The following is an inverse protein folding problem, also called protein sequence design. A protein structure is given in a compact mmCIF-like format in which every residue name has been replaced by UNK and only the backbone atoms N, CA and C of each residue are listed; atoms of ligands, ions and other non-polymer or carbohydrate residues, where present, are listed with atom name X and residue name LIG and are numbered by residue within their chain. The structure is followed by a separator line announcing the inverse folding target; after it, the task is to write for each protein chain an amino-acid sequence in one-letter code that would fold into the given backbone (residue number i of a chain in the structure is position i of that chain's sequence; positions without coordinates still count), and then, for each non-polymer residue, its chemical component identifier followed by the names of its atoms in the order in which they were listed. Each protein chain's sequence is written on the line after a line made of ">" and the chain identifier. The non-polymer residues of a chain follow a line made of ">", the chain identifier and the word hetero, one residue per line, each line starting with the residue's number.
data_IF_823279022796
#
_entry.id   IF_823279022796
#
_cell.length_a   1.000
_cell.length_b   1.000
_cell.length_c   1.000
_cell.angle_alpha   90.00
_cell.angle_beta   90.00
_cell.angle_gamma   90.00
#
_symmetry.space_group_name_H-M   'P 1'
#
loop_
_entity.id
_entity.type
_entity.pdbx_description
1 polymer ?
#
# COMPACT_ATOMS: atom_id res chain seq x y z
N UNK A 1 29.88 -23.23 33.49
CA UNK A 1 28.74 -23.12 32.16
C UNK A 1 27.58 -23.85 32.48
N UNK A 2 26.39 -23.62 32.96
CA UNK A 2 25.62 -24.66 33.21
C UNK A 2 25.28 -25.24 31.76
N UNK A 3 24.52 -26.97 32.39
CA UNK A 3 24.41 -27.82 31.48
C UNK A 3 23.86 -27.16 30.15
N UNK A 4 22.72 -25.98 30.53
CA UNK A 4 21.86 -25.74 29.57
C UNK A 4 22.64 -24.50 28.57
N UNK A 5 23.45 -23.62 28.77
CA UNK A 5 24.28 -23.27 28.24
C UNK A 5 25.28 -24.04 26.99
N UNK A 6 25.53 -25.40 27.58
CA UNK A 6 26.12 -26.41 26.79
C UNK A 6 25.56 -27.09 25.69
N UNK A 7 23.99 -27.58 26.54
CA UNK A 7 22.98 -28.12 25.06
C UNK A 7 22.65 -27.08 24.31
N UNK A 8 22.17 -26.02 24.54
CA UNK A 8 21.28 -24.79 23.66
C UNK A 8 22.28 -23.34 23.12
N UNK A 9 23.42 -23.86 23.23
CA UNK A 9 24.31 -23.25 22.55
C UNK A 9 24.57 -22.97 20.93
N UNK A 10 24.76 -21.81 20.31
CA UNK A 10 24.54 -21.40 18.94
C UNK A 10 26.20 -21.46 18.63
N UNK A 11 27.19 -21.25 17.80
CA UNK A 11 28.26 -20.46 17.35
C UNK A 11 28.34 -19.87 16.19
N UNK A 12 28.65 -18.62 16.47
CA UNK A 12 28.31 -17.33 15.87
C UNK A 12 29.45 -16.85 15.24
N UNK A 13 29.85 -16.56 14.18
CA UNK A 13 31.32 -16.10 13.49
C UNK A 13 30.80 -14.93 13.04
N UNK A 14 31.91 -14.07 13.33
CA UNK A 14 32.03 -12.01 13.65
C UNK A 14 33.23 -11.66 12.54
N UNK A 15 33.44 -12.38 12.18
CA UNK A 15 35.15 -12.30 11.07
C UNK A 15 35.00 -10.82 10.22
N UNK A 16 33.71 -10.04 9.89
CA UNK A 16 33.99 -9.21 8.97
C UNK A 16 33.53 -7.64 9.92
N UNK A 17 33.80 -7.25 8.71
CA UNK A 17 33.86 -5.21 9.20
C UNK A 17 32.60 -5.20 9.18
N UNK A 18 31.24 -5.61 9.01
CA UNK A 18 29.99 -5.37 8.69
C UNK A 18 28.90 -5.37 10.59
N UNK A 19 28.22 -4.39 10.46
CA UNK A 19 27.73 -4.23 11.87
C UNK A 19 26.67 -5.96 12.45
N UNK A 20 27.69 -5.86 13.51
CA UNK A 20 27.44 -7.39 14.13
C UNK A 20 25.84 -7.29 14.60
N UNK A 21 25.19 -8.50 13.84
CA UNK A 21 23.42 -8.99 14.46
C UNK A 21 23.86 -10.54 14.82
N UNK A 22 23.32 -10.71 16.22
CA UNK A 22 22.66 -11.73 16.79
C UNK A 22 21.67 -12.40 15.50
N UNK A 23 22.37 -13.70 14.82
CA UNK A 23 21.44 -14.62 13.77
C UNK A 23 22.29 -15.76 13.96
N UNK A 24 21.32 -16.57 13.98
CA UNK A 24 21.56 -18.18 13.65
C UNK A 24 22.34 -18.63 12.58
N UNK A 25 23.07 -19.73 12.52
CA UNK A 25 23.70 -19.86 10.62
C UNK A 25 22.77 -19.56 9.40
N UNK A 26 21.35 -20.26 10.27
CA UNK A 26 20.76 -20.16 8.83
C UNK A 26 19.98 -18.89 9.00
N UNK A 27 19.68 -17.91 9.87
CA UNK A 27 19.37 -16.47 9.62
C UNK A 27 20.48 -15.50 8.60
N UNK A 28 21.45 -16.00 9.03
CA UNK A 28 22.83 -15.15 8.59
C UNK A 28 22.74 -15.60 6.91
N UNK A 29 22.54 -17.01 6.49
CA UNK A 29 22.89 -17.65 5.04
C UNK A 29 21.83 -16.73 4.27
N UNK A 30 20.48 -16.69 4.55
CA UNK A 30 19.22 -16.57 4.09
C UNK A 30 18.89 -14.79 4.29
N UNK A 31 19.84 -14.22 5.11
CA UNK A 31 20.23 -12.73 5.26
C UNK A 31 21.05 -12.15 3.96
N UNK A 32 21.88 -13.28 4.13
CA UNK A 32 23.38 -12.99 3.00
C UNK A 32 22.91 -13.04 1.35
N UNK A 33 22.01 -13.94 1.41
CA UNK A 33 21.46 -13.81 -0.28
C UNK A 33 20.43 -13.45 -0.21
N UNK A 34 19.80 -12.78 0.62
CA UNK A 34 18.77 -11.40 -0.34
C UNK A 34 19.39 -10.16 -0.13
N UNK A 35 20.12 -9.99 0.81
CA UNK A 35 21.01 -8.78 0.59
C UNK A 35 21.89 -8.93 -0.54
N UNK A 36 22.78 -10.01 -0.85
CA UNK A 36 23.40 -9.76 -2.22
C UNK A 36 23.20 -10.17 -3.71
N UNK A 37 21.53 -10.20 -3.36
CA UNK A 37 20.86 -10.20 -4.70
C UNK A 37 20.09 -8.96 -4.79
N UNK A 38 19.67 -7.98 -3.60
CA UNK A 38 18.95 -7.65 -3.81
C UNK A 38 19.37 -5.63 -3.88
N UNK A 39 18.50 -4.92 -4.79
CA UNK A 39 18.83 -3.43 -4.72
C UNK A 39 18.01 -2.86 -3.49
N UNK A 40 18.55 -1.58 -2.77
CA UNK A 40 17.37 -0.50 -1.85
C UNK A 40 16.48 -0.48 -2.70
N UNK A 41 14.99 -0.53 -2.03
CA UNK A 41 13.75 0.15 -2.62
C UNK A 41 13.98 1.22 -2.98
N UNK A 42 14.91 2.64 -2.32
CA UNK A 42 14.95 3.45 -2.86
C UNK A 42 15.86 4.24 -4.48
N UNK A 43 16.24 2.64 -4.24
CA UNK A 43 17.51 2.76 -5.38
C UNK A 43 16.13 1.98 -6.58
N UNK A 44 15.01 1.69 -6.63
CA UNK A 44 14.25 1.61 -7.35
C UNK A 44 13.45 2.35 -8.19
N UNK A 45 13.07 2.13 -9.76
CA UNK A 45 12.30 2.82 -10.41
C UNK A 45 10.47 3.02 -9.87
N UNK A 46 10.70 3.24 -8.20
CA UNK A 46 8.78 3.17 -7.92
C UNK A 46 8.72 4.46 -7.21
N UNK A 47 7.85 5.14 -6.57
CA UNK A 47 7.15 6.23 -6.28
C UNK A 47 6.38 5.46 -5.06
N UNK A 48 6.92 6.14 -3.50
CA UNK A 48 6.02 5.96 -2.27
C UNK A 48 4.97 6.84 -2.02
N UNK A 49 3.73 7.09 -2.28
CA UNK A 49 3.24 8.41 -2.51
C UNK A 49 1.86 8.36 -0.95
N UNK A 50 2.12 9.11 -0.38
CA UNK A 50 0.61 9.26 0.77
C UNK A 50 -0.94 9.12 0.01
N UNK A 51 -2.07 8.81 0.80
CA UNK A 51 -3.30 9.18 -0.25
C UNK A 51 -3.06 10.88 -0.14
N UNK A 52 -4.84 11.03 -0.60
CA UNK A 52 -5.04 12.23 -0.50
C UNK A 52 -5.41 12.58 0.80
N UNK A 53 -5.50 14.16 1.28
CA UNK A 53 -5.97 14.94 2.56
C UNK A 53 -6.86 15.77 2.48
N UNK A 54 -7.98 15.33 2.73
CA UNK A 54 -9.21 15.97 3.17
C UNK A 54 -9.43 17.20 3.86
N UNK A 55 -9.03 16.78 4.77
CA UNK A 55 -9.29 18.62 6.35
C UNK A 55 -10.36 18.23 6.74
N UNK A 56 -11.44 17.43 6.04
CA UNK A 56 -12.89 17.19 6.65
C UNK A 56 -13.47 15.92 6.25
N UNK A 57 -13.28 14.24 6.75
CA UNK A 57 -13.65 13.74 5.86
C UNK A 57 -15.09 13.44 5.78
N UNK A 58 -15.95 13.71 7.09
CA UNK A 58 -17.29 14.15 6.74
C UNK A 58 -17.97 14.64 5.58
N UNK A 59 -17.24 15.63 4.92
CA UNK A 59 -17.60 16.52 3.77
C UNK A 59 -17.27 15.61 2.31
N UNK A 60 -15.75 14.96 2.22
CA UNK A 60 -15.55 14.36 1.37
C UNK A 60 -15.64 13.05 0.97
N UNK A 61 -15.91 12.57 2.40
CA UNK A 61 -15.92 10.85 1.75
C UNK A 61 -17.16 10.69 2.35
N UNK A 62 -18.03 10.05 1.54
CA UNK A 62 -19.47 9.98 1.41
C UNK A 62 -19.70 8.13 0.96
N UNK A 63 -20.99 7.61 1.69
CA UNK A 63 -21.57 6.54 1.32
C UNK A 63 -22.31 6.29 0.01
N UNK A 64 -22.57 5.25 -0.25
CA UNK A 64 -23.28 4.96 -1.74
C UNK A 64 -24.78 5.69 -2.13
N UNK A 65 -25.27 5.96 -0.18
CA UNK A 65 -26.67 6.59 -0.41
C UNK A 65 -26.58 8.01 -0.71
N UNK A 66 -25.50 8.56 0.42
CA UNK A 66 -25.37 10.10 -0.28
C UNK A 66 -24.97 10.08 -1.80
N UNK A 67 -23.57 9.36 -2.35
CA UNK A 67 -23.22 9.07 -3.49
C UNK A 67 -24.86 9.09 -4.50
N UNK A 68 -25.70 8.83 -4.84
CA UNK A 68 -26.93 8.49 -5.29
C UNK A 68 -28.03 9.62 -5.34
N UNK A 69 -27.85 9.81 -3.87
CA UNK A 69 -28.47 11.59 -3.77
C UNK A 69 -27.93 12.35 -4.32
N UNK A 70 -26.33 12.80 -4.53
CA UNK A 70 -25.64 13.56 -5.07
C UNK A 70 -26.51 13.74 -6.91
N UNK A 71 -26.36 12.08 -7.26
CA UNK A 71 -26.36 12.16 -8.65
C UNK A 71 -27.94 12.78 -9.04
N UNK A 72 -28.75 12.22 -8.02
CA UNK A 72 -30.28 12.51 -8.17
C UNK A 72 -30.86 13.92 -8.37
N UNK A 73 -29.68 14.75 -7.91
CA UNK A 73 -30.11 16.37 -7.56
C UNK A 73 -29.13 17.28 -8.64
N UNK A 74 -28.34 15.89 -9.10
CA UNK A 74 -28.19 16.62 -10.72
C UNK A 74 -29.18 17.17 -11.88
N UNK A 75 -28.92 18.67 -12.20
CA UNK A 75 -30.04 19.74 -12.99
C UNK A 75 -30.08 18.76 -14.32
N UNK A 76 -28.89 18.63 -14.93
CA UNK A 76 -28.86 18.11 -16.33
C UNK A 76 -28.28 16.69 -16.49
N UNK A 77 -28.37 16.00 -17.20
CA UNK A 77 -27.64 14.50 -18.00
C UNK A 77 -25.81 14.60 -18.04
N UNK A 78 -25.79 15.84 -18.56
CA UNK A 78 -24.42 16.69 -18.20
C UNK A 78 -23.38 16.72 -17.15
N UNK A 79 -23.80 17.53 -15.95
CA UNK A 79 -23.99 17.43 -14.76
C UNK A 79 -23.55 16.07 -14.17
N UNK A 80 -24.38 15.54 -14.39
CA UNK A 80 -24.85 13.79 -13.59
C UNK A 80 -23.57 13.34 -13.97
N UNK A 81 -22.61 13.16 -15.40
CA UNK A 81 -22.09 12.48 -16.02
C UNK A 81 -20.63 13.17 -15.63
N UNK A 82 -20.22 14.27 -15.49
CA UNK A 82 -19.46 15.17 -15.02
C UNK A 82 -19.23 14.81 -13.64
N UNK A 83 -20.17 14.43 -12.31
CA UNK A 83 -20.18 13.90 -11.52
C UNK A 83 -20.30 12.92 -11.00
N UNK A 84 -20.47 12.44 -11.75
CA UNK A 84 -20.24 10.92 -11.57
C UNK A 84 -19.00 10.19 -11.68
N UNK A 85 -18.22 11.07 -12.30
CA UNK A 85 -16.91 10.89 -12.77
C UNK A 85 -15.70 12.10 -11.49
N UNK A 86 -16.44 12.55 -11.21
CA UNK A 86 -15.87 13.61 -9.83
C UNK A 86 -15.79 12.59 -8.59
N UNK A 87 -16.72 11.73 -8.05
CA UNK A 87 -16.89 10.83 -7.33
C UNK A 87 -16.64 9.69 -7.53
N UNK A 88 -15.41 9.31 -6.81
CA UNK A 88 -14.39 8.10 -6.74
C UNK A 88 -14.29 7.29 -5.64
N UNK A 89 -14.59 5.86 -6.18
CA UNK A 89 -14.51 5.06 -4.74
C UNK A 89 -12.91 4.78 -4.32
N UNK A 90 -13.15 4.96 -3.12
CA UNK A 90 -12.06 5.10 -1.70
C UNK A 90 -12.00 4.25 -0.87
N UNK A 91 -10.30 3.80 -0.28
CA UNK A 91 -10.15 2.74 0.11
C UNK A 91 -9.47 3.72 1.54
N UNK A 92 -9.83 3.12 3.00
CA UNK A 92 -8.93 3.87 3.96
C UNK A 92 -8.24 2.84 4.36
N UNK A 93 -7.42 2.72 5.25
CA UNK A 93 -6.20 1.89 5.72
C UNK A 93 -6.57 0.81 6.31
N UNK A 94 -7.83 0.52 7.42
CA UNK A 94 -8.27 -0.24 7.94
C UNK A 94 -9.08 -1.14 6.47
N UNK A 95 -9.47 -0.85 5.57
CA UNK A 95 -10.17 -1.34 4.31
C UNK A 95 -9.37 -2.02 3.39
N UNK A 96 -8.37 -1.85 3.48
CA UNK A 96 -7.11 -2.60 2.82
C UNK A 96 -6.29 -4.05 3.85
N UNK A 97 -6.76 -5.18 3.49
CA UNK A 97 -6.37 -6.50 3.88
C UNK A 97 -5.25 -7.34 2.71
N UNK A 98 -4.79 -8.02 3.24
CA UNK A 98 -3.54 -8.99 2.46
C UNK A 98 -3.81 -9.97 1.37
N UNK A 99 -3.74 -9.02 -0.08
CA UNK A 99 -4.27 -9.30 -1.17
C UNK A 99 -5.74 -9.19 -1.56
N UNK A 100 -6.13 -7.82 -0.96
CA UNK A 100 -7.28 -7.61 -1.55
C UNK A 100 -7.77 -6.30 -0.43
N UNK A 101 -9.10 -6.24 -0.38
CA UNK A 101 -10.00 -4.73 0.75
C UNK A 101 -11.36 -5.58 0.93
N UNK A 102 -11.85 -4.61 1.74
CA UNK A 102 -13.51 -4.58 2.55
C UNK A 102 -14.04 -3.90 1.35
N UNK A 103 -14.78 -3.84 0.85
CA UNK A 103 -15.68 -2.97 -0.02
C UNK A 103 -16.99 -2.36 0.87
N UNK A 104 -16.85 -0.99 1.57
CA UNK A 104 -17.51 -0.39 2.49
C UNK A 104 -18.38 0.81 1.86
N UNK A 105 -18.35 0.77 0.34
CA UNK A 105 -19.43 1.36 -0.35
C UNK A 105 -19.11 2.67 0.31
N UNK A 106 -17.68 3.39 -0.10
CA UNK A 106 -17.64 4.69 0.09
C UNK A 106 -16.46 5.23 -0.68
N UNK A 107 -16.77 6.37 -1.05
CA UNK A 107 -16.77 7.50 -2.28
C UNK A 107 -15.97 8.86 -1.59
N UNK A 108 -15.31 9.14 -2.25
CA UNK A 108 -14.37 10.18 -2.42
C UNK A 108 -14.94 11.37 -3.41
N UNK A 109 -15.46 12.46 -2.84
CA UNK A 109 -15.88 14.13 -3.98
C UNK A 109 -14.35 14.28 -3.95
N UNK A 110 -14.24 13.87 -5.38
CA UNK A 110 -12.39 14.71 -5.78
C UNK A 110 -12.58 16.06 -6.44
N UNK A 111 -12.85 16.87 -5.74
CA UNK A 111 -12.60 18.40 -5.91
C UNK A 111 -11.44 18.90 -6.09
N UNK A 112 -10.46 18.27 -6.70
CA UNK A 112 -8.87 18.08 -6.44
C UNK A 112 -8.70 20.18 -7.08
N UNK A 113 -7.52 19.90 -6.82
CA UNK A 113 -6.47 21.53 -6.74
C UNK A 113 -5.91 21.42 -8.41
N UNK A 114 -5.80 20.49 -9.05
CA UNK A 114 -5.72 20.37 -10.40
C UNK A 114 -3.95 20.15 -10.19
N UNK A 115 -3.66 19.60 -11.62
CA UNK A 115 -1.98 19.44 -11.52
C UNK A 115 -1.16 20.70 -12.51
N UNK A 116 -0.48 20.97 -11.78
CA UNK A 116 -0.04 22.57 -12.37
C UNK A 116 0.45 22.34 -13.40
N UNK A 117 -0.23 22.79 -15.28
CA UNK A 117 0.44 22.85 -16.25
C UNK A 117 0.22 21.36 -16.86
N UNK A 118 -1.16 20.68 -16.27
CA UNK A 118 -1.44 19.39 -16.91
C UNK A 118 -3.08 19.13 -16.61
N UNK A 119 -3.68 19.75 -15.81
CA UNK A 119 -4.88 19.18 -15.06
C UNK A 119 -5.45 20.86 -14.33
N UNK A 120 -6.79 21.23 -14.78
CA UNK A 120 -6.96 23.13 -14.34
C UNK A 120 -7.82 22.08 -12.84
N UNK A 121 -7.77 23.02 -12.19
CA UNK A 121 -8.64 22.75 -10.83
C UNK A 121 -9.52 22.57 -11.33
N UNK A 122 -10.72 21.91 -10.49
CA UNK A 122 -12.01 21.90 -10.19
C UNK A 122 -12.80 23.16 -10.10
N UNK A 123 -13.84 23.59 -10.93
CA UNK A 123 -14.79 25.11 -10.33
C UNK A 123 -15.69 23.84 -9.72
N UNK A 124 -15.90 24.27 -8.45
CA UNK A 124 -17.40 24.33 -7.74
C UNK A 124 -18.64 24.32 -8.46
N UNK A 125 -18.63 25.70 -9.33
CA UNK A 125 -19.95 26.44 -9.98
C UNK A 125 -20.12 25.48 -11.07
N UNK A 126 -19.51 24.18 -11.80
CA UNK A 126 -20.19 23.22 -12.49
C UNK A 126 -20.14 22.16 -11.79
N UNK A 127 -20.96 21.92 -10.99
CA UNK A 127 -21.24 20.88 -9.80
C UNK A 127 -22.22 21.54 -8.73
N UNK A 128 -23.22 22.36 -9.33
CA UNK A 128 -24.45 22.46 -8.48
C UNK A 128 -24.36 21.79 -7.29
N UNK A 129 -24.88 20.26 -7.27
CA UNK A 129 -25.50 19.34 -6.98
C UNK A 129 -24.07 18.96 -5.66
N UNK A 130 -22.91 19.02 -5.86
CA UNK A 130 -21.63 18.81 -5.41
C UNK A 130 -21.42 19.90 -4.52
N UNK A 131 -21.80 20.81 -5.09
CA UNK A 131 -21.72 22.01 -4.26
C UNK A 131 -22.54 22.35 -2.97
N UNK A 132 -23.93 22.37 -3.56
CA UNK A 132 -25.13 21.82 -2.74
C UNK A 132 -24.85 21.14 -1.11
N UNK A 133 -24.32 20.18 -1.39
CA UNK A 133 -23.93 19.28 -0.34
C UNK A 133 -22.94 19.55 0.06
N UNK A 134 -21.28 20.17 -0.37
CA UNK A 134 -20.42 20.84 0.41
C UNK A 134 -20.66 22.01 1.26
N UNK A 135 -21.91 22.85 0.77
CA UNK A 135 -22.24 24.17 1.71
C UNK A 135 -23.08 23.42 2.98
N UNK A 136 -23.44 22.46 2.85
CA UNK A 136 -23.67 21.87 4.79
C UNK A 136 -22.65 21.81 5.69
N UNK A 137 -21.54 21.61 5.13
CA UNK A 137 -20.24 21.62 5.77
C UNK A 137 -19.60 23.04 5.55
N UNK A 138 -19.92 24.22 5.33
CA UNK A 138 -19.31 25.33 4.99
C UNK A 138 -18.23 25.78 6.27
N UNK A 139 -18.84 25.37 7.63
CA UNK A 139 -18.30 26.19 8.45
C UNK A 139 -16.92 25.29 8.90
N UNK A 140 -16.72 24.21 8.51
CA UNK A 140 -15.56 23.28 8.88
C UNK A 140 -14.78 23.05 7.27
N UNK A 141 -15.29 23.47 6.30
CA UNK A 141 -14.87 23.12 4.92
C UNK A 141 -13.97 24.26 4.69
N UNK A 142 -14.52 25.77 5.21
CA UNK A 142 -14.39 27.16 4.94
C UNK A 142 -12.69 27.38 6.05
N UNK A 143 -12.43 26.81 7.50
CA UNK A 143 -12.07 27.19 8.16
C UNK A 143 -10.75 26.31 8.07
N UNK A 144 -10.90 25.11 6.95
CA UNK A 144 -9.54 23.46 7.05
C UNK A 144 -8.26 24.13 6.73
N UNK A 145 -6.97 24.16 7.48
CA UNK A 145 -5.91 24.19 7.09
C UNK A 145 -5.69 23.44 5.62
N UNK A 146 -6.22 21.94 5.76
CA UNK A 146 -5.69 21.28 4.34
C UNK A 146 -6.70 21.73 3.32
N UNK A 147 -6.81 22.52 2.81
CA UNK A 147 -7.34 22.80 1.45
C UNK A 147 -6.40 23.23 0.25
N UNK A 148 -7.20 23.31 -0.69
CA UNK A 148 -6.52 24.15 -1.89
C UNK A 148 -6.76 25.35 -2.45
N UNK A 149 -6.84 25.77 -3.24
CA UNK A 149 -7.43 27.48 -4.13
C UNK A 149 -8.80 28.20 -2.88
N UNK A 150 -9.81 27.26 -3.15
CA UNK A 150 -10.88 27.39 -2.68
C UNK A 150 -10.92 26.12 -1.38
N UNK A 151 -12.41 27.11 -0.32
CA UNK A 151 -12.64 25.79 0.35
C UNK A 151 -13.18 24.82 -0.24
N UNK A 152 -13.60 24.39 -1.12
CA UNK A 152 -14.08 23.25 -1.40
C UNK A 152 -13.11 22.53 -2.22
N UNK A 153 -11.76 23.01 -2.38
CA UNK A 153 -10.70 22.28 -3.17
C UNK A 153 -10.25 21.43 -2.28
N UNK A 154 -10.02 20.40 -2.64
CA UNK A 154 -9.12 19.25 -1.88
C UNK A 154 -7.14 19.98 -2.08
N UNK A 155 -6.68 19.22 -1.04
CA UNK A 155 -5.23 19.82 -0.68
C UNK A 155 -4.56 19.82 -2.36
N UNK A 156 -3.57 20.42 -2.39
CA UNK A 156 -3.24 19.72 -3.82
C UNK A 156 -2.37 18.33 -3.91
N UNK A 157 -2.35 17.59 -4.86
CA UNK A 157 -1.85 16.27 -4.95
C UNK A 157 -1.03 15.93 -6.12
N UNK A 158 -0.02 16.24 -6.20
CA UNK A 158 0.82 16.52 -7.73
C UNK A 158 0.77 15.25 -8.07
N UNK A 159 0.49 14.08 -7.68
CA UNK A 159 0.76 12.34 -8.37
C UNK A 159 -0.71 11.87 -8.44
N UNK A 160 -2.17 12.34 -9.00
CA UNK A 160 -3.05 12.61 -8.77
C UNK A 160 -3.36 11.44 -9.92
N UNK A 161 -2.58 11.39 -11.29
CA UNK A 161 -2.72 10.43 -12.47
C UNK A 161 -2.72 8.81 -11.71
N UNK A 162 -1.26 9.22 -10.69
CA UNK A 162 -0.84 7.34 -10.00
C UNK A 162 -1.93 7.05 -10.03
N UNK A 163 -3.21 7.59 -9.17
CA UNK A 163 -4.08 7.12 -8.66
C UNK A 163 -4.75 5.70 -9.72
N UNK A 164 -4.34 6.16 -10.88
CA UNK A 164 -5.16 5.29 -12.04
C UNK A 164 -4.28 4.17 -12.88
N UNK A 165 -3.15 4.35 -12.26
CA UNK A 165 -2.38 3.35 -12.53
C UNK A 165 -2.25 1.61 -11.48
N UNK A 166 -1.39 0.42 -12.49
CA UNK A 166 -1.44 -0.26 -11.51
C UNK A 166 -0.30 -0.07 -10.03
N UNK A 167 -1.12 0.07 -8.89
CA UNK A 167 -0.39 0.37 -7.73
C UNK A 167 -0.49 -0.66 -6.27
N UNK A 168 0.49 -0.60 -5.55
CA UNK A 168 0.31 -1.49 -4.06
C UNK A 168 -0.33 -0.46 -3.49
N UNK A 169 -1.32 -0.73 -2.50
CA UNK A 169 -1.79 0.05 -1.65
C UNK A 169 -1.61 -0.85 -0.12
N UNK A 170 -1.40 -0.11 0.73
CA UNK A 170 -1.13 -0.62 2.59
C UNK A 170 -1.59 0.75 3.27
N UNK A 171 -1.52 0.36 4.07
CA UNK A 171 -1.82 1.06 5.77
C UNK A 171 -0.89 1.40 6.02
N UNK A 172 -0.37 2.98 6.92
CA UNK A 172 0.39 3.68 7.38
C UNK A 172 0.65 2.80 8.59
N UNK A 173 -0.27 2.66 9.06
CA UNK A 173 -0.19 1.76 10.64
C UNK A 173 -1.20 0.19 10.98
N UNK A 174 -0.15 -1.03 11.07
CA UNK A 174 -0.93 -1.76 11.02
C UNK A 174 -0.65 -2.97 11.93
N UNK A 175 -0.96 -3.71 12.43
CA UNK A 175 -0.72 -5.44 12.91
C UNK A 175 -0.51 -6.45 12.13
N UNK A 176 -0.80 -6.25 10.87
CA UNK A 176 -1.17 -7.33 9.57
C UNK A 176 -0.02 -7.18 8.51
N UNK A 177 0.27 -6.33 8.31
CA UNK A 177 1.24 -5.42 7.42
C UNK A 177 0.52 -6.07 6.21
N UNK A 178 -1.02 -5.98 5.64
CA UNK A 178 -1.45 -5.87 4.58
C UNK A 178 -0.90 -5.31 2.81
N UNK A 179 -1.05 -5.55 2.05
CA UNK A 179 -0.67 -5.05 0.83
C UNK A 179 -1.80 -5.86 -0.08
N UNK A 180 -2.31 -4.64 -0.88
CA UNK A 180 -3.37 -5.45 -2.07
C UNK A 180 -2.85 -4.80 -3.42
N UNK A 181 -2.77 -5.66 -4.30
CA UNK A 181 -2.32 -4.78 -6.13
C UNK A 181 -3.93 -4.20 -6.89
N UNK A 182 -4.06 -2.75 -6.65
CA UNK A 182 -5.17 -2.30 -7.24
C UNK A 182 -4.28 -1.60 -8.74
N UNK A 183 -5.27 -2.55 -9.40
CA UNK A 183 -5.50 -2.39 -10.88
C UNK A 183 -7.34 -1.53 -10.90
N UNK A 184 -7.93 -1.37 -9.77
CA UNK A 184 -9.30 -0.37 -10.03
C UNK A 184 -9.55 0.65 -9.85
N UNK A 185 -8.26 1.16 -9.76
CA UNK A 185 -8.02 3.06 -9.61
C UNK A 185 -8.73 3.31 -8.54
N UNK A 186 -8.59 2.60 -7.16
CA UNK A 186 -8.86 3.67 -5.91
C UNK A 186 -8.44 4.27 -5.53
N UNK A 187 -9.15 5.60 -5.06
CA UNK A 187 -8.49 6.21 -4.48
C UNK A 187 -8.05 5.80 -2.49
N UNK A 188 -7.17 6.67 -1.94
CA UNK A 188 -6.90 6.41 -0.63
C UNK A 188 -6.77 7.23 0.20
N UNK A 189 -7.14 7.78 1.65
CA UNK A 189 -7.06 8.81 2.49
C UNK A 189 -5.86 8.58 3.19
N UNK A 190 -5.20 10.16 4.16
CA UNK A 190 -3.75 9.53 4.25
C UNK A 190 -3.50 8.87 5.57
N UNK A 191 -4.03 7.98 5.74
CA UNK A 191 -3.82 6.48 6.51
C UNK A 191 -3.18 5.31 5.83
N UNK A 192 -2.80 5.31 4.48
CA UNK A 192 -2.56 4.76 3.69
C UNK A 192 -1.63 5.42 3.09
N UNK A 193 -1.31 4.34 2.48
CA UNK A 193 0.47 4.57 1.12
C UNK A 193 0.27 3.71 -0.41
N UNK A 194 0.47 4.29 -1.32
CA UNK A 194 0.52 3.70 -2.66
C UNK A 194 1.88 3.54 -3.28
N UNK A 195 2.45 2.24 -3.55
CA UNK A 195 3.82 2.04 -4.38
C UNK A 195 3.49 1.71 -5.78
N UNK A 196 3.97 2.61 -6.63
CA UNK A 196 3.67 2.71 -8.24
C UNK A 196 5.15 2.33 -8.95
N UNK A 197 5.28 1.83 -9.91
CA UNK A 197 6.26 1.33 -10.70
C UNK A 197 6.21 0.21 -11.92
N UNK A 198 7.14 -0.35 -12.33
CA UNK A 198 7.21 -1.01 -13.35
C UNK A 198 7.22 -2.60 -12.66
N UNK A 199 6.94 -3.04 -11.80
CA UNK A 199 7.29 -4.53 -11.31
C UNK A 199 6.55 -4.23 -9.90
N UNK A 200 5.45 -3.96 -10.12
CA UNK A 200 4.50 -3.72 -9.02
C UNK A 200 3.51 -5.19 -8.60
N UNK A 201 3.63 -5.99 -9.37
CA UNK A 201 2.81 -7.53 -9.28
C UNK A 201 3.92 -8.52 -8.55
N UNK A 202 5.30 -8.32 -8.64
CA UNK A 202 6.25 -8.98 -7.89
C UNK A 202 6.77 -8.59 -7.10
N UNK A 203 6.61 -6.99 -6.68
CA UNK A 203 6.56 -6.43 -5.55
C UNK A 203 5.14 -6.48 -4.44
N UNK A 204 3.87 -7.10 -5.04
CA UNK A 204 3.17 -7.06 -4.08
C UNK A 204 3.16 -8.59 -3.89
N UNK A 205 3.59 -9.63 -4.19
CA UNK A 205 4.22 -10.81 -4.32
C UNK A 205 4.63 -10.89 -2.72
N UNK A 206 6.08 -10.54 -2.70
CA UNK A 206 7.08 -9.88 -2.59
C UNK A 206 6.83 -9.84 -0.31
N UNK A 207 5.95 -8.62 -1.07
CA UNK A 207 5.71 -7.61 0.58
C UNK A 207 4.81 -8.46 0.98
N UNK A 208 4.00 -9.48 0.66
CA UNK A 208 3.05 -10.46 1.45
C UNK A 208 3.79 -11.67 1.55
N UNK A 209 4.65 -12.10 1.30
CA UNK A 209 5.73 -13.50 0.90
C UNK A 209 6.15 -13.82 2.65
N UNK A 210 6.72 -14.77 2.72
CA UNK A 210 7.20 -15.48 4.08
C UNK A 210 8.37 -14.61 4.14
N UNK A 211 9.38 -14.56 3.42
CA UNK A 211 10.57 -14.16 2.73
C UNK A 211 10.90 -12.91 3.80
N UNK A 212 9.67 -11.59 2.92
CA UNK A 212 9.30 -10.00 4.00
C UNK A 212 9.24 -10.59 5.21
N UNK A 213 8.38 -11.18 5.98
CA UNK A 213 7.93 -11.60 6.94
C UNK A 213 9.39 -11.91 7.72
N UNK A 214 9.95 -13.07 7.78
CA UNK A 214 10.92 -13.37 8.42
C UNK A 214 11.79 -12.56 8.18
N UNK A 215 12.38 -12.07 7.21
CA UNK A 215 13.35 -11.11 6.61
C UNK A 215 13.93 -9.52 7.46
N UNK A 216 12.21 -8.94 7.37
CA UNK A 216 11.93 -7.46 7.68
C UNK A 216 10.89 -6.81 8.28
N UNK A 217 9.78 -7.96 9.12
CA UNK A 217 8.73 -7.45 10.33
C UNK A 217 9.51 -6.32 10.99
N UNK A 218 10.60 -6.96 11.44
CA UNK A 218 11.43 -5.57 12.23
C UNK A 218 12.30 -4.77 12.26
N UNK A 219 11.91 -4.43 11.00
CA UNK A 219 12.80 -3.01 10.20
C UNK A 219 11.60 -1.82 10.59
N UNK A 220 10.15 -2.05 10.93
CA UNK A 220 9.38 -1.66 10.71
C UNK A 220 8.91 -1.03 12.32
N UNK A 221 9.00 0.09 12.89
CA UNK A 221 9.00 0.79 14.27
C UNK A 221 7.75 -0.36 15.29
N UNK A 222 7.75 -0.67 16.09
CA UNK A 222 6.30 -1.51 16.70
C UNK A 222 5.66 -0.34 17.52
N UNK A 223 4.77 0.07 17.33
CA UNK A 223 4.06 1.06 18.52
C UNK A 223 2.69 0.17 19.33
N UNK A 224 2.24 0.88 20.60
CA UNK A 224 1.56 0.12 21.35
C UNK A 224 0.44 -0.97 20.77
N UNK A 225 0.43 -2.17 21.32
CA UNK A 225 -0.42 -2.98 20.98
C UNK A 225 0.19 -3.71 19.94
N UNK A 226 1.27 -3.72 19.78
CA UNK A 226 1.52 -4.72 18.47
C UNK A 226 1.59 -4.12 16.94
N UNK A 227 0.94 -2.77 16.86
CA UNK A 227 1.11 -2.08 15.73
C UNK A 227 1.87 -1.58 15.02
N UNK A 228 2.80 -1.85 13.78
CA UNK A 228 3.64 -0.95 12.97
C UNK A 228 3.63 -0.34 12.75
N UNK A 229 4.70 0.81 12.77
CA UNK A 229 4.36 1.89 11.70
C UNK A 229 5.02 1.74 9.89
N UNK A 230 4.77 1.82 8.94
CA UNK A 230 4.60 1.55 7.60
C UNK A 230 5.24 2.96 6.87
N UNK A 231 5.87 3.43 7.40
CA UNK A 231 6.41 4.63 6.70
C UNK A 231 7.36 4.40 5.45
N UNK A 232 7.40 5.21 4.35
CA UNK A 232 8.35 5.24 2.98
C UNK A 232 9.70 5.09 3.87
N UNK A 233 10.45 5.93 4.77
CA UNK A 233 11.69 5.68 5.15
C UNK A 233 11.80 4.33 5.87
N UNK A 234 10.97 3.67 5.93
CA UNK A 234 11.36 2.10 6.18
C UNK A 234 11.87 1.17 5.13
N UNK A 235 10.84 1.33 4.11
CA UNK A 235 11.06 0.76 2.97
C UNK A 235 12.20 1.38 2.02
N UNK A 236 12.52 2.03 2.45
CA UNK A 236 13.53 2.80 1.26
C UNK A 236 15.04 1.97 1.65
N UNK A 237 15.06 1.22 2.50
CA UNK A 237 16.36 0.43 3.59
C UNK A 237 16.27 -1.17 2.59
N UNK A 238 15.27 -1.31 2.51
CA UNK A 238 14.65 -2.64 2.39
C UNK A 238 14.98 -3.30 0.87
N UNK A 239 16.29 -4.73 1.17
CA UNK A 239 16.70 -5.06 -0.33
C UNK A 239 16.14 -5.59 -1.33
N UNK A 240 15.26 -5.26 -2.08
CA UNK A 240 14.42 -6.61 -2.95
C UNK A 240 15.45 -6.78 -4.47
N UNK A 241 15.53 -8.13 -4.64
CA UNK A 241 15.89 -8.38 -5.85
C UNK A 241 15.15 -7.58 -7.68
N UNK A 242 16.13 -7.06 -8.23
CA UNK A 242 15.31 -6.42 -9.26
C UNK A 242 14.83 -7.40 -10.32
N UNK A 243 13.91 -7.42 -10.96
CA UNK A 243 13.23 -8.61 -11.91
C UNK A 243 13.15 -7.53 -13.05
N UNK A 244 13.19 -8.73 -14.09
CA UNK A 244 12.73 -8.64 -15.54
C UNK A 244 10.82 -8.03 -15.88
N UNK A 245 10.92 -7.36 -16.71
CA UNK A 245 9.63 -7.49 -16.95
C UNK A 245 8.51 -8.86 -17.25
N UNK A 246 9.23 -9.81 -18.07
CA UNK A 246 8.63 -10.81 -17.53
C UNK A 246 8.62 -11.33 -16.85
N UNK A 247 9.35 -11.62 -15.64
CA UNK A 247 9.67 -12.15 -14.70
C UNK A 247 8.38 -11.51 -13.53
N UNK A 248 8.16 -10.02 -13.60
CA UNK A 248 7.24 -9.56 -12.93
C UNK A 248 5.38 -10.17 -13.37
N UNK A 249 5.45 -10.31 -14.83
CA UNK A 249 4.21 -10.56 -15.58
C UNK A 249 3.68 -12.06 -15.47
N UNK A 250 4.87 -12.97 -15.21
CA UNK A 250 4.27 -14.16 -14.44
C UNK A 250 3.51 -14.41 -13.33
N UNK A 251 3.95 -13.15 -12.37
CA UNK A 251 3.22 -13.01 -10.93
C UNK A 251 2.12 -12.38 -11.16
N UNK A 252 1.06 -11.77 -12.38
CA UNK A 252 0.12 -10.97 -12.18
C UNK A 252 -0.92 -11.89 -12.30
N UNK A 253 -1.04 -13.31 -13.05
CA UNK A 253 -2.04 -14.17 -12.88
C UNK A 253 -1.99 -14.47 -11.40
N UNK A 254 -0.88 -15.13 -10.87
CA UNK A 254 -1.25 -15.62 -9.54
C UNK A 254 -1.78 -14.51 -8.71
N UNK A 255 -1.54 -13.48 -8.74
CA UNK A 255 -1.86 -12.46 -8.13
C UNK A 255 -3.16 -12.44 -7.97
N UNK A 256 -3.76 -12.10 -9.34
CA UNK A 256 -5.33 -11.72 -9.67
C UNK A 256 -5.83 -12.87 -9.08
N UNK A 257 -5.51 -13.77 -9.26
CA UNK A 257 -6.38 -15.50 -8.93
C UNK A 257 -6.20 -15.43 -7.17
N UNK A 258 -5.49 -15.14 -6.68
CA UNK A 258 -5.46 -14.94 -5.01
C UNK A 258 -5.80 -13.81 -4.12
N UNK A 259 -6.38 -12.71 -5.34
CA UNK A 259 -7.15 -11.66 -4.54
C UNK A 259 -8.57 -11.82 -5.34
N UNK A 260 -9.21 -12.65 -5.87
CA UNK A 260 -10.58 -13.30 -6.16
C UNK A 260 -10.52 -13.92 -5.26
N UNK A 261 -9.95 -14.91 -4.64
CA UNK A 261 -10.20 -15.62 -3.68
C UNK A 261 -8.96 -16.12 -2.70
N UNK A 262 -9.09 -15.67 -1.36
CA UNK A 262 -7.67 -15.79 -0.64
C UNK A 262 -7.70 -17.23 -0.25
N UNK A 263 -6.81 -18.30 -0.65
CA UNK A 263 -6.01 -19.59 -0.16
C UNK A 263 -4.98 -19.84 0.57
N UNK A 264 -4.78 -20.27 1.53
CA UNK A 264 -3.07 -20.87 2.06
C UNK A 264 -2.41 -21.54 0.98
N UNK A 265 -3.06 -21.97 0.25
CA UNK A 265 -2.32 -22.97 -0.63
C UNK A 265 -1.95 -22.08 -2.13
N UNK A 266 -2.98 -21.12 -2.91
CA UNK A 266 -2.04 -20.02 -3.13
C UNK A 266 -0.96 -18.95 -2.88
N UNK A 267 -1.24 -18.21 -1.31
CA UNK A 267 -0.22 -17.89 -0.69
C UNK A 267 0.70 -18.83 -0.78
N UNK A 268 1.58 -20.05 -0.24
CA UNK A 268 2.24 -20.98 -0.50
C UNK A 268 2.98 -21.15 -1.86
N UNK A 269 2.12 -21.34 -2.90
CA UNK A 269 2.46 -21.23 -4.37
C UNK A 269 3.04 -19.93 -4.74
N UNK A 270 2.75 -19.06 -4.18
CA UNK A 270 3.37 -17.44 -4.29
C UNK A 270 4.75 -17.78 -3.96
N UNK A 271 4.73 -17.91 -2.34
CA UNK A 271 6.24 -18.08 -1.87
C UNK A 271 6.99 -19.23 -2.17
N UNK A 272 6.13 -19.93 -2.70
CA UNK A 272 7.64 -21.49 -3.39
C UNK A 272 8.58 -20.53 -4.56
N UNK A 273 7.28 -19.67 -5.30
CA UNK A 273 7.99 -18.85 -6.74
C UNK A 273 8.97 -17.99 -6.31
N UNK A 274 8.81 -17.21 -5.17
CA UNK A 274 10.03 -16.54 -4.57
C UNK A 274 10.90 -16.83 -4.00
N UNK A 275 10.97 -18.67 -2.79
CA UNK A 275 12.12 -18.86 -2.75
C UNK A 275 12.71 -19.66 -4.57
N UNK A 276 12.29 -19.67 -5.17
CA UNK A 276 12.95 -20.15 -6.70
C UNK A 276 13.95 -19.32 -6.99
N UNK A 277 13.12 -17.91 -6.77
CA UNK A 277 13.77 -16.70 -7.37
C UNK A 277 14.97 -16.32 -6.57
N UNK A 278 14.60 -16.74 -5.26
CA UNK A 278 16.11 -16.25 -4.61
C UNK A 278 16.96 -17.73 -4.34
N UNK A 279 17.21 -18.58 -4.79
CA UNK A 279 17.68 -20.14 -4.66
C UNK A 279 17.83 -20.38 -3.24
N UNK A 280 16.79 -20.21 -2.52
CA UNK A 280 16.73 -20.59 -1.35
C UNK A 280 16.75 -21.84 -1.17
N UNK A 281 17.76 -23.01 -0.45
CA UNK A 281 17.79 -24.09 -0.41
C UNK A 281 16.66 -24.96 0.52
N UNK A 282 16.25 -26.34 0.62
CA UNK A 282 15.03 -26.68 1.48
C UNK A 282 15.66 -26.32 2.74
N UNK A 283 16.57 -26.32 3.33
CA UNK A 283 16.77 -25.91 5.00
C UNK A 283 16.78 -24.60 5.20
N UNK A 284 16.85 -23.51 4.27
CA UNK A 284 16.40 -22.33 4.35
C UNK A 284 15.11 -21.98 4.39
N UNK A 285 13.91 -22.80 3.31
CA UNK A 285 12.64 -22.65 2.91
C UNK A 285 12.16 -23.35 4.16
N UNK A 286 12.31 -24.38 4.84
CA UNK A 286 12.14 -24.89 6.01
C UNK A 286 12.11 -23.91 7.33
N UNK A 287 13.86 -23.37 7.16
CA UNK A 287 14.13 -22.11 8.66
C UNK A 287 12.87 -21.25 8.47
N UNK A 288 12.54 -20.94 7.20
CA UNK A 288 11.39 -19.76 6.78
C UNK A 288 10.28 -19.95 7.10
N UNK A 289 9.74 -21.46 6.78
CA UNK A 289 8.38 -21.70 6.97
C UNK A 289 7.30 -20.93 6.08
N UNK A 290 6.25 -21.02 6.34
CA UNK A 290 4.72 -20.29 5.88
C UNK A 290 4.83 -19.58 7.16
N UNK A 291 4.91 -17.97 6.86
CA UNK A 291 4.54 -17.20 7.92
C UNK A 291 2.97 -16.42 7.75
N UNK A 292 2.14 -16.57 7.99
CA UNK A 292 0.93 -15.88 7.88
C UNK A 292 0.90 -14.84 9.29
N UNK A 293 0.37 -13.82 9.08
CA UNK A 293 -0.17 -12.41 9.96
C UNK A 293 -1.63 -12.45 9.96
N UNK A 294 -2.26 -12.63 10.41
CA UNK A 294 -3.80 -12.25 10.17
C UNK A 294 -4.46 -11.74 11.46
#
# INVERSE_FOLDING_TARGET
>A
MSDFVQQENVICDFGSSESWVVLSPIEQSIKKKIEAVGTPLKDWDINIYRGVLTGCNEAFIIDTAKRDEILANCQSDEEREKTAELIRPILRGRDIKRYGYVDNGLYLINTHNGIRGKLPRIDINDYPAVKAHLDQYWDRISTRADKGDTPYNLRNCAYLEDFFKPKIMYPNMTKYIPFYYDERGFYQNDKSFMITGNAVAYLTAFLNSSIFKYCFLNNFPELQGGTRELRKIFFDKIPVMRVTKEVNDSFIPKINDIQIQYTTQKAKEIDSMLFDLYGLTEEERKAIGFVEIT
#
